data_IF_468244898088
#
_entry.id   IF_468244898088
#
_cell.length_a   1.000
_cell.length_b   1.000
_cell.length_c   1.000
_cell.angle_alpha   90.00
_cell.angle_beta   90.00
_cell.angle_gamma   90.00
#
_symmetry.space_group_name_H-M   'P 1'
#
loop_
_entity.id
_entity.type
_entity.pdbx_description
1 polymer ?
#
# COMPACT_ATOMS: atom_id res chain seq x y z
N UNK A 1 -23.71 -10.42 -3.59
CA UNK A 1 -23.66 -9.20 -3.74
C UNK A 1 -24.60 -9.31 -5.06
N UNK A 2 -25.90 -8.38 -4.71
CA UNK A 2 -26.93 -8.79 -6.24
C UNK A 2 -26.05 -7.58 -7.25
N UNK A 3 -26.53 -8.68 -8.21
CA UNK A 3 -25.95 -7.77 -9.89
C UNK A 3 -25.86 -6.02 -10.00
N UNK A 4 -26.56 -5.41 -9.37
CA UNK A 4 -26.84 -3.74 -9.24
C UNK A 4 -25.22 -3.02 -8.45
N UNK A 5 -25.29 -3.91 -6.96
CA UNK A 5 -23.96 -3.17 -6.67
C UNK A 5 -22.75 -3.86 -7.18
N UNK A 6 -22.61 -4.97 -8.04
CA UNK A 6 -21.13 -5.57 -8.65
C UNK A 6 -21.17 -4.46 -9.51
N UNK A 7 -22.33 -4.04 -10.94
CA UNK A 7 -22.67 -3.45 -11.82
C UNK A 7 -21.93 -1.62 -11.24
N UNK A 8 -22.45 -1.26 -10.31
CA UNK A 8 -21.95 -0.33 -9.90
C UNK A 8 -20.52 0.11 -9.13
N UNK A 9 -19.75 -1.18 -8.60
CA UNK A 9 -18.70 -1.47 -8.34
C UNK A 9 -17.64 -1.33 -9.71
N UNK A 10 -18.25 -2.10 -10.61
CA UNK A 10 -17.02 -1.86 -11.74
C UNK A 10 -17.03 -0.96 -12.40
N UNK A 11 -18.21 -0.12 -12.64
CA UNK A 11 -18.45 1.48 -13.13
C UNK A 11 -16.89 2.46 -12.73
N UNK A 12 -16.93 1.89 -11.01
CA UNK A 12 -16.43 2.77 -10.14
C UNK A 12 -14.90 2.39 -10.63
N UNK A 13 -14.57 1.06 -10.69
CA UNK A 13 -13.13 0.63 -10.80
C UNK A 13 -12.47 1.18 -12.27
N UNK A 14 -13.49 0.77 -13.11
CA UNK A 14 -13.13 1.39 -14.36
C UNK A 14 -12.60 3.13 -14.95
N UNK A 15 -13.89 4.10 -14.07
CA UNK A 15 -13.21 5.00 -13.61
C UNK A 15 -11.71 5.47 -13.34
N UNK A 16 -11.02 4.78 -12.31
CA UNK A 16 -9.94 4.57 -11.35
C UNK A 16 -8.63 4.88 -12.90
N UNK A 17 -8.81 5.00 -14.07
CA UNK A 17 -7.58 4.04 -15.04
C UNK A 17 -6.52 5.11 -14.63
N UNK A 18 -7.04 6.58 -14.55
CA UNK A 18 -6.03 7.66 -14.38
C UNK A 18 -4.93 7.61 -12.73
N UNK A 19 -6.16 7.57 -12.22
CA UNK A 19 -5.48 7.44 -10.41
C UNK A 19 -4.68 6.39 -10.74
N UNK A 20 -4.70 4.71 -11.30
CA UNK A 20 -3.84 3.78 -11.10
C UNK A 20 -2.68 3.88 -11.90
N UNK A 21 -2.71 4.69 -13.08
CA UNK A 21 -1.32 4.87 -13.80
C UNK A 21 -0.82 5.92 -12.77
N UNK A 22 -1.04 6.90 -12.43
CA UNK A 22 -0.81 8.00 -11.63
C UNK A 22 0.35 7.25 -10.36
N UNK A 23 -0.78 6.42 -9.40
CA UNK A 23 0.06 5.49 -8.37
C UNK A 23 1.01 4.15 -8.73
N UNK A 24 0.73 3.86 -10.13
CA UNK A 24 1.88 3.22 -10.02
C UNK A 24 3.00 3.59 -10.70
N UNK A 25 3.18 4.83 -11.50
CA UNK A 25 4.17 5.49 -11.74
C UNK A 25 5.17 5.91 -10.56
N UNK A 26 4.60 6.45 -9.65
CA UNK A 26 5.02 6.97 -8.50
C UNK A 26 5.68 5.97 -7.97
N UNK A 27 4.95 4.73 -7.54
CA UNK A 27 5.46 3.29 -6.97
C UNK A 27 6.56 2.91 -7.79
N UNK A 28 6.68 2.53 -8.99
CA UNK A 28 7.61 2.41 -9.43
C UNK A 28 8.81 3.21 -10.00
N UNK A 29 8.65 4.59 -9.78
CA UNK A 29 9.68 5.52 -9.84
C UNK A 29 10.75 5.48 -8.86
N UNK A 30 9.95 5.11 -7.55
CA UNK A 30 11.06 5.16 -6.62
C UNK A 30 11.80 3.36 -6.58
N UNK A 31 13.09 3.35 -6.56
CA UNK A 31 13.92 2.48 -6.22
C UNK A 31 13.93 1.16 -5.23
N UNK A 32 13.66 0.33 -4.97
CA UNK A 32 13.24 -0.61 -3.63
C UNK A 32 13.99 -1.75 -4.08
N UNK A 33 15.09 -1.57 -4.16
CA UNK A 33 16.14 -2.63 -4.85
C UNK A 33 16.86 -3.28 -3.10
N UNK A 34 17.16 -4.15 -3.02
CA UNK A 34 18.39 -4.44 -1.70
C UNK A 34 19.63 -4.45 -1.67
N UNK A 35 20.83 -4.10 -0.90
CA UNK A 35 21.55 -3.87 -1.05
C UNK A 35 22.55 -5.07 -1.72
N UNK A 36 21.79 -6.62 -1.49
CA UNK A 36 22.22 -7.35 -2.57
C UNK A 36 22.25 -7.06 -4.13
N UNK A 37 21.39 -5.97 -4.16
CA UNK A 37 21.11 -5.54 -5.87
C UNK A 37 21.87 -4.28 -5.97
N UNK A 38 22.23 -3.48 -5.43
CA UNK A 38 22.92 -2.67 -5.22
C UNK A 38 21.96 -1.18 -5.02
N UNK A 39 21.15 -1.47 -4.36
CA UNK A 39 20.05 -0.60 -3.70
C UNK A 39 19.75 -0.24 -2.42
N UNK A 40 18.94 0.82 -2.03
CA UNK A 40 19.25 0.90 -0.39
C UNK A 40 18.12 0.25 0.35
N UNK A 41 17.48 -0.24 -0.12
CA UNK A 41 15.91 -1.27 -0.10
C UNK A 41 14.89 -0.43 -0.32
N UNK A 42 13.87 -0.36 0.73
CA UNK A 42 12.11 0.20 0.36
C UNK A 42 11.65 0.84 1.01
N UNK A 43 12.61 1.42 2.10
CA UNK A 43 12.22 2.59 3.28
C UNK A 43 11.28 3.47 2.50
N UNK A 44 11.83 4.22 1.09
CA UNK A 44 11.08 5.37 0.99
C UNK A 44 10.40 5.54 0.08
N UNK A 45 10.01 3.74 -0.41
CA UNK A 45 8.98 3.38 -1.32
C UNK A 45 7.68 3.10 0.18
N UNK A 46 8.23 2.57 0.84
CA UNK A 46 7.29 2.16 2.29
C UNK A 46 6.30 3.47 2.67
N UNK A 47 7.61 4.21 2.94
CA UNK A 47 6.94 5.94 3.34
C UNK A 47 6.24 6.61 2.50
N UNK A 48 6.16 6.82 1.11
CA UNK A 48 5.24 6.79 0.49
C UNK A 48 3.69 6.49 0.30
N UNK A 49 3.99 5.13 -0.01
CA UNK A 49 2.72 4.59 0.51
C UNK A 49 1.85 4.50 1.57
N UNK A 50 2.72 4.78 2.67
CA UNK A 50 2.24 4.82 3.78
C UNK A 50 1.31 6.47 3.99
N UNK A 51 2.24 7.36 2.93
CA UNK A 51 1.43 8.49 2.70
C UNK A 51 0.18 8.66 1.82
N UNK A 52 0.28 8.09 0.82
CA UNK A 52 -0.55 8.07 0.21
C UNK A 52 -1.77 7.09 0.33
N UNK A 53 -1.96 6.27 1.48
CA UNK A 53 -3.22 5.31 2.46
C UNK A 53 -3.54 6.40 2.81
N UNK A 54 -3.01 7.36 3.79
CA UNK A 54 -3.96 7.78 4.97
C UNK A 54 -4.44 9.22 4.23
N UNK A 55 -3.71 9.65 2.93
CA UNK A 55 -4.41 10.59 1.72
C UNK A 55 -5.45 10.05 1.16
N UNK A 56 -5.74 8.97 0.90
CA UNK A 56 -6.42 8.17 0.62
C UNK A 56 -7.69 7.65 1.45
N UNK A 57 -8.03 8.43 2.80
CA UNK A 57 -8.82 7.94 3.50
C UNK A 57 -8.43 6.65 4.19
N UNK A 58 -7.41 5.85 4.14
CA UNK A 58 -7.62 4.63 5.07
C UNK A 58 -6.74 5.04 6.61
N UNK A 59 -8.38 5.11 7.28
CA UNK A 59 -7.85 5.86 8.81
C UNK A 59 -6.74 5.05 9.86
N UNK A 60 -6.97 3.60 9.60
CA UNK A 60 -5.77 3.20 10.39
C UNK A 60 -4.61 1.87 9.50
N UNK A 61 -3.52 2.70 9.44
CA UNK A 61 -2.10 2.33 8.69
C UNK A 61 -1.49 2.68 9.88
N UNK A 62 -0.59 1.46 9.66
CA UNK A 62 0.71 1.35 10.71
C UNK A 62 2.11 0.38 9.95
N UNK A 63 2.60 1.08 10.37
CA UNK A 63 4.14 0.20 10.14
C UNK A 63 4.54 -0.68 11.50
N UNK A 64 5.31 -1.83 10.88
CA UNK A 64 5.91 -2.79 12.15
C UNK A 64 7.00 -3.01 11.34
N UNK A 65 8.17 -1.95 11.38
CA UNK A 65 9.36 -2.29 10.74
C UNK A 65 10.08 -3.55 11.67
N UNK A 66 11.00 -4.71 10.39
CA UNK A 66 11.59 -5.56 11.18
C UNK A 66 12.59 -5.00 10.95
N UNK A 67 13.61 -5.11 11.93
CA UNK A 67 15.14 -5.23 12.42
C UNK A 67 16.17 -5.94 11.12
N UNK A 68 16.92 -4.75 10.20
CA UNK A 68 17.48 -5.53 9.40
C UNK A 68 19.16 -4.60 9.01
N UNK A 69 20.35 -4.62 9.50
CA UNK A 69 20.98 -4.41 9.30
C UNK A 69 22.04 -4.33 8.24
N UNK A 70 21.62 -5.46 7.43
CA UNK A 70 21.92 -5.14 6.04
C UNK A 70 21.69 -3.71 5.27
N UNK A 71 20.59 -3.50 5.47
CA UNK A 71 19.58 -2.01 5.10
C UNK A 71 20.50 -0.91 5.63
N UNK A 72 20.58 -0.17 4.55
CA UNK A 72 20.78 1.76 5.45
C UNK A 72 20.38 2.09 6.23
N UNK A 73 19.18 1.69 6.10
CA UNK A 73 17.66 2.40 7.06
C UNK A 73 17.61 1.07 8.59
N UNK A 74 18.65 0.50 8.20
CA UNK A 74 18.15 -0.29 9.78
C UNK A 74 17.55 -1.60 9.69
N UNK A 75 16.17 -0.79 9.35
CA UNK A 75 15.08 -1.59 9.05
C UNK A 75 14.31 -1.41 7.74
N UNK A 76 13.45 -2.71 7.40
CA UNK A 76 12.65 -3.27 6.46
C UNK A 76 11.26 -2.93 7.10
N UNK A 77 9.84 -2.04 5.82
CA UNK A 77 9.14 -1.87 6.76
C UNK A 77 7.91 -2.71 6.29
N UNK A 78 6.91 -2.86 6.87
CA UNK A 78 6.29 -4.01 7.11
C UNK A 78 4.77 -3.16 7.36
N UNK A 79 3.93 -2.73 6.26
CA UNK A 79 3.20 -2.12 6.13
C UNK A 79 1.24 -2.27 6.48
N UNK A 80 0.45 -2.07 7.61
CA UNK A 80 -0.79 -2.90 7.34
C UNK A 80 -1.15 -1.55 7.03
N UNK A 81 -2.54 -1.52 6.43
CA UNK A 81 -4.23 -1.19 6.47
C UNK A 81 -5.00 -1.68 6.60
N UNK A 82 -5.73 -1.24 7.64
CA UNK A 82 -7.01 -1.41 8.17
C UNK A 82 -8.23 -0.78 7.73
N UNK A 83 -9.49 -1.66 7.08
CA UNK A 83 -10.57 -1.41 6.71
C UNK A 83 -11.19 -1.78 7.71
N UNK A 84 -12.32 -1.14 8.74
CA UNK A 84 -13.15 -1.92 9.04
C UNK A 84 -14.63 -2.40 8.75
N UNK A 85 -14.58 -3.86 8.77
CA UNK A 85 -16.20 -3.87 8.27
C UNK A 85 -17.31 -3.83 8.72
N UNK A 86 -18.25 -3.71 8.56
CA UNK A 86 -19.86 -4.01 9.97
C UNK A 86 -19.63 -4.85 10.50
N UNK A 87 -18.94 -6.24 10.09
CA UNK A 87 -18.89 -7.12 11.16
C UNK A 87 -17.12 -7.13 11.48
N UNK A 88 -17.00 -7.25 12.56
CA UNK A 88 -15.79 -7.32 13.25
C UNK A 88 -15.39 -8.65 13.85
N UNK A 89 -16.19 -9.28 14.34
CA UNK A 89 -15.88 -10.63 14.56
C UNK A 89 -15.25 -11.70 13.74
N UNK A 90 -14.63 -11.58 12.12
CA UNK A 90 -14.25 -11.69 11.00
C UNK A 90 -13.26 -10.94 10.73
N UNK A 91 -11.96 -11.49 9.81
CA UNK A 91 -10.96 -10.55 9.18
C UNK A 91 -10.79 -11.22 8.01
N UNK A 92 -10.29 -10.97 6.69
CA UNK A 92 -10.10 -10.94 5.59
C UNK A 92 -8.40 -10.51 6.03
N UNK A 93 -7.46 -11.29 6.13
CA UNK A 93 -6.16 -10.79 5.70
C UNK A 93 -5.68 -10.87 4.91
#
# INVERSE_FOLDING_TARGET
MDNENFGRLRKYIDGQEKELIRVMKALVSIKALGPLNGGTGEAEKGAWLMDYLKKSGFGDVKNYPAPDPSVPAGERPNIVARIPGKRTDKSIW
#
